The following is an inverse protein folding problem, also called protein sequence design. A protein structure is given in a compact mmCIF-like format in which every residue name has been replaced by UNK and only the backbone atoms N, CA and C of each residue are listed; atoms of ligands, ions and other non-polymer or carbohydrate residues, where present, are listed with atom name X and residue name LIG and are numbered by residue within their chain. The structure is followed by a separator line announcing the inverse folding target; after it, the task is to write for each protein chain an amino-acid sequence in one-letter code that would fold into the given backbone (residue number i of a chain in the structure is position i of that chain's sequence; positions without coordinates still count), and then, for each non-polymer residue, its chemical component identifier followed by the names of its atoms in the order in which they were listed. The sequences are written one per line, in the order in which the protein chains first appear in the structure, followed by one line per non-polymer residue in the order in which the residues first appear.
data_IF_185395794197
#
_entry.id   IF_185395794197
#
_cell.length_a   1.000
_cell.length_b   1.000
_cell.length_c   1.000
_cell.angle_alpha   90.00
_cell.angle_beta   90.00
_cell.angle_gamma   90.00
#
_symmetry.space_group_name_H-M   'P 1'
#
loop_
_entity.id
_entity.type
_entity.pdbx_description
1 polymer ?
#
# COMPACT_ATOMS: atom_id res chain seq x y z
N UNK A 1 -12.88 -23.65 -3.46
CA UNK A 1 -12.50 -23.30 -2.81
C UNK A 1 -11.42 -23.68 -2.42
N UNK A 2 -10.69 -22.58 -1.70
CA UNK A 2 -9.39 -22.39 -2.41
C UNK A 2 -8.56 -22.77 -1.03
N UNK A 3 -7.19 -23.68 -0.88
CA UNK A 3 -6.10 -23.67 0.31
C UNK A 3 -5.51 -22.64 0.10
N UNK A 4 -5.16 -21.81 1.44
CA UNK A 4 -4.22 -20.28 1.37
C UNK A 4 -2.76 -21.39 1.73
N UNK A 5 -2.19 -20.86 1.36
CA UNK A 5 -0.16 -21.17 1.77
C UNK A 5 0.48 -19.72 2.34
N UNK A 6 0.72 -19.52 3.58
CA UNK A 6 1.56 -18.35 3.88
C UNK A 6 2.94 -19.05 4.04
N UNK A 7 3.82 -18.19 3.64
CA UNK A 7 5.30 -17.93 2.83
C UNK A 7 6.27 -16.77 4.11
N UNK A 8 6.83 -17.16 5.09
CA UNK A 8 7.15 -16.52 5.65
C UNK A 8 6.57 -15.34 6.27
N UNK A 9 5.10 -15.12 6.77
CA UNK A 9 4.01 -14.18 7.34
C UNK A 9 5.45 -13.26 8.90
N UNK A 10 6.08 -12.47 8.07
CA UNK A 10 6.98 -11.20 9.01
C UNK A 10 6.38 -10.17 8.47
N UNK A 11 5.35 -9.55 8.20
CA UNK A 11 4.64 -8.64 8.20
C UNK A 11 3.04 -8.79 8.61
N UNK A 12 2.58 -8.27 9.39
CA UNK A 12 1.42 -7.76 9.78
C UNK A 12 0.21 -7.69 8.62
N UNK A 13 0.26 -7.19 7.54
CA UNK A 13 -0.49 -7.63 6.75
C UNK A 13 -1.22 -8.97 5.89
N UNK A 14 -0.02 -9.87 6.29
CA UNK A 14 -0.27 -11.51 5.88
C UNK A 14 -1.25 -11.96 6.75
N UNK A 15 -1.62 -11.73 7.81
CA UNK A 15 -2.90 -11.91 8.74
C UNK A 15 -4.27 -11.00 8.65
N UNK A 16 -4.24 -9.98 7.95
CA UNK A 16 -5.06 -9.08 7.22
C UNK A 16 -5.90 -9.77 6.74
N UNK A 17 -4.99 -10.76 5.68
CA UNK A 17 -5.90 -11.42 4.42
C UNK A 17 -7.21 -11.94 5.18
N UNK A 18 -6.63 -12.55 6.35
CA UNK A 18 -8.03 -13.61 7.15
C UNK A 18 -8.80 -12.61 8.11
N UNK A 19 -8.77 -11.13 7.56
CA UNK A 19 -9.71 -10.97 8.66
C UNK A 19 -10.86 -10.76 8.81
N UNK A 20 -11.06 -11.28 7.88
CA UNK A 20 -12.76 -11.91 7.14
C UNK A 20 -12.55 -13.38 6.87
N UNK A 21 -13.94 -14.16 7.09
CA UNK A 21 -14.48 -15.34 6.70
C UNK A 21 -14.52 -15.27 5.44
N UNK A 22 -14.09 -15.78 4.32
CA UNK A 22 -14.97 -16.02 3.02
C UNK A 22 -15.56 -17.81 2.89
N UNK A 23 -16.51 -18.10 2.21
CA UNK A 23 -17.11 -19.69 1.85
C UNK A 23 -15.70 -19.86 0.76
N UNK A 24 -15.24 -18.84 0.27
CA UNK A 24 -14.12 -19.11 -1.08
C UNK A 24 -12.76 -19.86 -0.36
N UNK A 25 -12.90 -19.57 0.52
CA UNK A 25 -11.20 -19.89 1.10
C UNK A 25 -11.81 -21.39 2.72
N UNK A 26 -10.81 -21.96 2.03
CA UNK A 26 -10.49 -23.54 3.49
C UNK A 26 -10.27 -22.97 4.61
N UNK A 27 -10.98 -22.94 5.88
CA UNK A 27 -10.61 -22.51 7.22
C UNK A 27 -9.04 -22.89 7.58
N UNK A 28 -8.57 -24.43 6.57
CA UNK A 28 -7.41 -25.29 6.85
C UNK A 28 -6.20 -24.62 6.05
N UNK A 29 -5.57 -23.30 6.91
CA UNK A 29 -4.61 -22.54 5.55
C UNK A 29 -3.05 -23.47 6.57
N UNK A 30 -2.04 -23.21 5.66
CA UNK A 30 -0.85 -24.06 5.80
C UNK A 30 0.13 -23.09 5.79
N UNK A 31 1.02 -22.90 6.67
CA UNK A 31 2.20 -21.84 7.18
C UNK A 31 2.99 -22.72 7.37
N UNK A 32 3.98 -22.37 6.28
CA UNK A 32 5.69 -22.23 5.76
C UNK A 32 6.97 -21.17 6.19
N UNK A 33 7.15 -21.35 7.29
CA UNK A 33 7.85 -20.45 7.92
C UNK A 33 9.17 -21.21 9.11
N UNK A 34 10.34 -19.91 9.03
CA UNK A 34 10.94 -19.97 10.27
C UNK A 34 10.65 -20.10 11.71
N UNK A 35 10.88 -20.08 12.48
CA UNK A 35 10.37 -20.28 13.92
C UNK A 35 11.18 -19.34 14.60
N UNK A 36 10.41 -17.70 15.17
CA UNK A 36 10.71 -16.77 15.48
C UNK A 36 9.75 -15.89 15.83
N UNK A 37 9.90 -14.86 16.43
CA UNK A 37 9.18 -13.85 16.67
C UNK A 37 8.18 -13.35 15.64
N UNK A 38 8.69 -13.38 13.93
CA UNK A 38 7.65 -13.31 13.09
C UNK A 38 6.25 -14.21 12.99
N UNK A 39 6.51 -14.92 12.85
CA UNK A 39 5.71 -16.19 12.95
C UNK A 39 5.24 -16.19 14.07
N UNK A 40 5.26 -15.96 15.52
CA UNK A 40 4.88 -15.79 16.50
C UNK A 40 3.30 -14.64 16.70
N UNK A 41 4.03 -13.42 16.23
CA UNK A 41 2.99 -11.99 15.59
C UNK A 41 1.89 -12.88 15.26
N UNK A 42 2.65 -13.59 14.07
CA UNK A 42 0.84 -13.81 12.81
C UNK A 42 0.31 -14.90 13.56
N UNK A 43 0.72 -16.09 14.49
CA UNK A 43 -0.05 -17.18 14.72
C UNK A 43 -1.27 -16.03 16.33
N UNK A 44 -0.53 -14.92 16.98
CA UNK A 44 -1.46 -14.55 17.56
C UNK A 44 -2.38 -13.43 17.00
N UNK A 45 -1.90 -12.84 15.69
CA UNK A 45 -2.92 -12.09 15.39
C UNK A 45 -4.51 -13.09 14.84
N UNK A 46 -3.94 -14.36 14.60
CA UNK A 46 -4.86 -14.92 14.08
C UNK A 46 -6.10 -15.81 14.71
N UNK A 47 -4.75 -16.16 16.15
CA UNK A 47 -5.82 -16.54 17.60
C UNK A 47 -6.87 -15.57 17.83
N UNK A 48 -6.17 -13.77 17.79
CA UNK A 48 -7.11 -12.99 18.58
C UNK A 48 -8.16 -13.01 17.18
N UNK A 49 -8.17 -13.04 15.94
CA UNK A 49 -9.28 -13.06 14.80
C UNK A 49 -10.68 -14.04 15.41
N UNK A 50 -10.18 -15.76 15.37
CA UNK A 50 -10.39 -16.67 15.99
C UNK A 50 -11.30 -16.13 17.36
N UNK A 51 -10.66 -15.64 17.92
CA UNK A 51 -10.94 -15.26 19.57
C UNK A 51 -11.99 -13.55 19.86
N UNK A 52 -12.01 -12.99 18.87
CA UNK A 52 -12.98 -11.90 18.71
C UNK A 52 -14.14 -12.26 19.19
N UNK A 53 -14.68 -10.83 20.12
CA UNK A 53 -16.22 -11.04 20.09
C UNK A 53 -17.41 -10.70 18.94
N UNK A 54 -16.67 -9.89 17.86
CA UNK A 54 -17.45 -9.52 16.95
C UNK A 54 -16.84 -9.76 15.67
N UNK A 55 -17.94 -10.61 14.59
CA UNK A 55 -17.50 -11.47 13.64
C UNK A 55 -16.59 -11.97 14.10
N UNK A 56 -16.05 -13.35 14.97
CA UNK A 56 -15.06 -14.19 14.72
C UNK A 56 -14.93 -14.94 13.87
N UNK A 57 -13.73 -15.82 13.04
CA UNK A 57 -13.05 -16.62 12.45
C UNK A 57 -13.15 -17.83 12.53
N UNK A 58 -12.39 -18.76 12.37
CA UNK A 58 -12.60 -20.19 12.53
C UNK A 58 -11.02 -20.67 11.50
N UNK A 59 -10.06 -19.75 11.47
CA UNK A 59 -8.85 -20.44 10.65
C UNK A 59 -8.36 -21.15 11.44
N UNK A 60 -8.06 -22.59 11.05
CA UNK A 60 -7.27 -23.67 11.46
C UNK A 60 -5.61 -23.78 10.78
N UNK A 61 -4.84 -23.35 11.93
CA UNK A 61 -3.70 -23.29 11.24
C UNK A 61 -2.36 -25.03 11.28
N UNK A 62 -1.84 -25.22 10.21
CA UNK A 62 -1.40 -26.38 9.81
C UNK A 62 -0.06 -25.55 9.50
N UNK A 63 0.78 -25.47 10.62
CA UNK A 63 2.23 -25.31 10.59
C UNK A 63 3.18 -26.12 10.05
N UNK A 64 4.07 -25.65 9.55
CA UNK A 64 5.11 -26.02 8.61
C UNK A 64 6.42 -25.74 8.38
N UNK A 65 7.02 -25.75 9.94
CA UNK A 65 8.42 -25.12 10.83
C UNK A 65 10.07 -25.68 9.94
N UNK A 66 10.73 -24.62 9.63
CA UNK A 66 12.42 -25.25 9.34
C UNK A 66 12.97 -24.34 8.39
N UNK A 67 14.40 -24.36 8.22
CA UNK A 67 15.14 -23.28 7.40
C UNK A 67 14.51 -23.40 5.43
N UNK A 68 13.61 -24.68 5.21
CA UNK A 68 13.81 -24.88 3.83
C UNK A 68 11.65 -24.52 3.38
N UNK A 69 11.42 -23.02 3.96
CA UNK A 69 9.98 -23.30 3.91
C UNK A 69 9.70 -22.97 2.46
N UNK A 70 10.18 -22.40 1.50
CA UNK A 70 9.71 -22.37 0.08
C UNK A 70 9.67 -23.25 -0.26
N UNK A 71 10.73 -24.25 -0.44
CA UNK A 71 11.07 -25.82 -1.53
C UNK A 71 9.62 -26.76 -0.52
N UNK A 72 9.62 -26.48 0.68
CA UNK A 72 8.25 -27.42 1.77
C UNK A 72 7.52 -27.11 1.09
N UNK A 73 6.82 -25.64 0.74
CA UNK A 73 5.60 -25.10 0.45
C UNK A 73 5.19 -25.75 -0.71
N UNK A 74 6.11 -25.67 -2.10
CA UNK A 74 6.50 -26.14 -3.57
C UNK A 74 6.32 -27.68 -3.41
N UNK A 75 7.11 -28.37 -2.76
CA UNK A 75 7.04 -30.00 -2.70
C UNK A 75 5.97 -30.52 -2.04
N UNK A 76 5.10 -30.29 -1.10
CA UNK A 76 4.29 -30.31 -0.36
C UNK A 76 2.35 -30.20 -1.26
N UNK A 77 2.72 -28.78 -1.81
CA UNK A 77 1.56 -28.35 -2.71
C UNK A 77 0.17 -28.30 -2.11
N UNK A 78 -0.10 -28.09 -0.65
CA UNK A 78 -1.24 -28.72 -0.40
C UNK A 78 -2.55 -27.38 -0.29
N UNK A 79 -2.21 -26.55 -1.63
CA UNK A 79 -2.80 -25.28 -2.11
C UNK A 79 -2.61 -24.93 -3.13
N UNK A 80 -3.17 -23.26 -3.98
CA UNK A 80 -2.80 -23.28 -5.13
C UNK A 80 -2.09 -21.66 -5.19
N UNK A 81 -2.33 -21.43 -4.20
CA UNK A 81 -2.71 -19.48 -3.71
C UNK A 81 -1.93 -19.40 -2.38
N UNK A 82 -0.69 -18.53 -2.57
CA UNK A 82 0.89 -18.55 -1.90
C UNK A 82 0.31 -16.93 -1.20
N UNK A 83 0.67 -17.03 -0.28
CA UNK A 83 0.27 -15.09 0.27
C UNK A 83 1.75 -14.85 0.88
N UNK A 84 2.35 -13.83 0.64
CA UNK A 84 3.64 -13.93 1.29
C UNK A 84 3.38 -11.74 1.58
N UNK A 85 4.09 -11.71 2.74
CA UNK A 85 3.91 -10.81 3.44
C UNK A 85 5.22 -10.57 4.39
N UNK A 86 6.36 -10.82 4.25
CA UNK A 86 7.30 -10.56 5.05
C UNK A 86 8.53 -9.79 4.34
N UNK A 87 9.73 -10.22 4.59
CA UNK A 87 11.03 -9.36 4.07
C UNK A 87 11.13 -9.50 2.77
N UNK A 88 11.74 -8.11 2.32
CA UNK A 88 11.07 -7.53 0.91
C UNK A 88 12.28 -7.58 -0.19
N UNK A 89 13.59 -8.31 0.50
CA UNK A 89 14.92 -8.31 -0.52
C UNK A 89 14.96 -9.39 -1.18
N UNK A 90 14.22 -10.95 -0.66
CA UNK A 90 14.48 -11.81 -2.06
C UNK A 90 13.09 -11.99 -2.28
N UNK A 91 12.15 -11.14 -2.22
CA UNK A 91 10.34 -11.41 -2.36
C UNK A 91 10.51 -12.21 -3.83
N UNK A 92 11.05 -11.34 -5.00
CA UNK A 92 10.87 -11.64 -6.47
C UNK A 92 11.28 -12.75 -6.79
N UNK A 93 12.28 -13.50 -5.81
CA UNK A 93 13.07 -14.43 -6.12
C UNK A 93 11.69 -15.72 -5.64
N UNK A 94 11.73 -15.52 -4.55
CA UNK A 94 10.49 -16.43 -3.93
C UNK A 94 8.68 -16.61 -4.48
N UNK A 95 8.31 -15.09 -5.20
CA UNK A 95 7.57 -15.17 -6.62
C UNK A 95 7.56 -16.12 -7.85
N UNK A 96 9.07 -15.92 -8.22
CA UNK A 96 9.57 -16.48 -9.27
C UNK A 96 9.49 -17.94 -9.04
N UNK A 97 9.71 -18.37 -8.13
CA UNK A 97 10.06 -20.32 -7.46
C UNK A 97 8.10 -20.54 -7.37
N UNK A 98 7.52 -19.46 -7.18
CA UNK A 98 6.32 -20.36 -6.78
C UNK A 98 5.74 -19.97 -8.39
N UNK A 99 5.97 -18.92 -9.23
CA UNK A 99 5.47 -19.08 -10.37
C UNK A 99 5.93 -20.48 -11.31
N UNK A 100 7.45 -20.89 -10.96
CA UNK A 100 7.77 -21.93 -12.07
C UNK A 100 7.12 -23.15 -11.27
N UNK A 101 6.54 -23.11 -9.76
CA UNK A 101 5.82 -24.26 -9.55
C UNK A 101 4.76 -24.30 -9.41
N UNK A 102 3.84 -23.37 -10.68
CA UNK A 102 2.46 -23.13 -10.89
C UNK A 102 1.73 -22.81 -9.74
N UNK A 103 2.35 -22.19 -8.97
CA UNK A 103 0.94 -21.72 -8.06
C UNK A 103 1.35 -19.79 -7.90
N UNK A 104 -0.30 -19.81 -7.54
CA UNK A 104 -0.35 -18.12 -7.60
C UNK A 104 0.60 -17.86 -6.59
N UNK A 105 0.32 -16.20 -6.46
CA UNK A 105 1.26 -15.43 -5.19
C UNK A 105 0.39 -14.11 -5.19
N UNK A 106 -0.12 -13.81 -4.11
CA UNK A 106 -0.63 -12.34 -3.44
C UNK A 106 0.09 -11.84 -2.66
N UNK A 107 0.74 -10.85 -2.88
CA UNK A 107 2.35 -10.33 -2.11
C UNK A 107 2.13 -9.12 -1.61
N UNK A 108 2.49 -9.24 -0.48
CA UNK A 108 2.65 -7.59 0.06
C UNK A 108 3.41 -6.49 -0.58
N UNK A 109 3.36 -5.24 -0.41
CA UNK A 109 4.79 -4.63 -1.49
C UNK A 109 5.93 -4.32 -0.35
N UNK A 110 7.10 -3.85 -0.78
CA UNK A 110 7.39 -3.54 -2.31
C UNK A 110 7.68 -4.70 -2.90
N UNK A 111 7.64 -5.25 -4.22
CA UNK A 111 8.10 -6.43 -4.46
C UNK A 111 9.65 -6.73 -4.40
N UNK A 112 10.21 -5.27 -5.30
CA UNK A 112 11.96 -4.96 -5.28
C UNK A 112 12.44 -4.11 -4.53
N UNK A 113 13.51 -3.93 -3.97
CA UNK A 113 14.48 -2.87 -3.13
C UNK A 113 15.36 -2.58 -4.06
N UNK A 114 15.47 -2.82 -5.27
CA UNK A 114 16.67 -2.50 -5.94
C UNK A 114 16.99 -2.63 -7.57
N UNK A 115 16.85 -1.56 -8.42
CA UNK A 115 16.99 -2.18 -9.99
C UNK A 115 17.16 -3.27 -10.13
N UNK A 116 18.42 -3.37 -9.73
CA UNK A 116 18.89 -4.86 -10.09
C UNK A 116 18.36 -6.32 -10.11
N UNK A 117 16.84 -6.21 -9.12
CA UNK A 117 15.52 -7.11 -9.75
C UNK A 117 14.82 -7.23 -10.79
N UNK A 118 15.09 -5.62 -11.56
CA UNK A 118 13.90 -5.18 -12.48
C UNK A 118 14.01 -6.98 -13.39
N UNK A 119 14.93 -7.52 -14.10
CA UNK A 119 14.55 -8.73 -14.87
C UNK A 119 14.05 -9.86 -14.00
N UNK A 120 13.67 -9.97 -12.72
CA UNK A 120 12.98 -11.31 -12.63
C UNK A 120 11.48 -10.54 -12.14
N UNK A 121 11.30 -9.17 -12.09
CA UNK A 121 9.88 -8.96 -12.06
C UNK A 121 9.00 -9.05 -13.45
N UNK A 122 9.54 -8.78 -14.69
CA UNK A 122 9.02 -9.33 -16.12
C UNK A 122 8.63 -10.60 -16.24
N UNK A 123 9.63 -11.32 -15.52
CA UNK A 123 9.88 -12.61 -15.46
C UNK A 123 8.17 -13.24 -14.48
N UNK A 124 8.49 -12.76 -13.47
CA UNK A 124 7.14 -12.78 -12.16
C UNK A 124 5.80 -12.56 -13.10
N UNK A 125 5.97 -11.14 -13.77
CA UNK A 125 4.68 -10.74 -14.03
C UNK A 125 4.20 -11.41 -15.94
N UNK A 126 4.87 -12.53 -16.14
CA UNK A 126 4.61 -12.89 -17.61
C UNK A 126 3.10 -13.64 -17.58
N UNK A 127 2.27 -14.25 -17.10
CA UNK A 127 1.12 -14.41 -17.11
C UNK A 127 0.65 -15.78 -16.10
N UNK A 128 0.38 -16.85 -16.04
CA UNK A 128 -0.13 -17.52 -15.09
C UNK A 128 1.15 -18.67 -15.19
N UNK A 129 1.08 -19.02 -13.61
CA UNK A 129 0.01 -18.67 -12.28
C UNK A 129 0.55 -16.88 -12.38
N UNK A 130 -0.64 -16.71 -11.46
CA UNK A 130 -1.21 -15.21 -11.61
C UNK A 130 -0.54 -14.66 -10.09
N UNK A 131 0.41 -13.47 -10.05
CA UNK A 131 1.18 -13.09 -9.18
C UNK A 131 0.72 -11.61 -8.66
N UNK A 132 -0.34 -10.78 -8.09
CA UNK A 132 -0.65 -9.66 -7.97
C UNK A 132 -0.28 -8.82 -6.32
N UNK A 133 0.10 -7.86 -6.66
CA UNK A 133 0.77 -7.24 -5.23
C UNK A 133 -0.51 -6.68 -4.61
N UNK A 134 -0.80 -6.48 -2.69
CA UNK A 134 -1.23 -5.99 -2.51
C UNK A 134 -1.78 -4.32 -2.10
N UNK A 135 -2.29 -4.03 -2.70
CA UNK A 135 -2.68 -2.26 -3.01
C UNK A 135 -4.02 -2.20 -2.24
N UNK A 136 -4.17 -1.55 -1.08
CA UNK A 136 -5.63 -1.55 -0.66
C UNK A 136 -6.25 -0.24 -1.32
N UNK A 137 -5.04 0.97 -1.45
CA UNK A 137 -6.09 2.62 -1.68
C UNK A 137 -7.20 2.38 -3.01
N UNK A 138 -7.49 1.31 -3.48
CA UNK A 138 -8.39 1.24 -4.35
C UNK A 138 -10.01 0.88 -3.89
N UNK A 139 -9.51 0.23 -2.54
CA UNK A 139 -10.87 0.04 -2.10
C UNK A 139 -11.22 1.47 -0.67
N UNK A 140 -10.78 2.20 -0.70
CA UNK A 140 -10.51 3.22 -0.10
C UNK A 140 -11.94 4.04 -0.59
N UNK A 141 -13.49 4.87 0.06
CA UNK A 141 -13.79 5.77 -0.42
C UNK A 141 -13.18 7.37 -0.74
N UNK A 142 -12.26 7.87 -0.02
CA UNK A 142 -11.68 9.04 -0.24
C UNK A 142 -11.01 8.68 -1.41
N UNK A 143 -10.30 7.85 -1.79
CA UNK A 143 -9.38 7.47 -3.44
C UNK A 143 -10.71 7.35 -4.43
N UNK A 144 -11.64 6.95 -4.31
CA UNK A 144 -12.59 6.11 -4.96
C UNK A 144 -13.48 7.57 -5.50
N UNK A 145 -13.93 8.30 -4.39
CA UNK A 145 -14.54 9.38 -4.87
C UNK A 145 -13.32 10.67 -5.17
N UNK A 146 -12.34 10.83 -4.94
CA UNK A 146 -11.54 11.61 -5.97
C UNK A 146 -11.44 10.84 -7.07
N UNK A 147 -11.33 9.83 -7.62
CA UNK A 147 -11.49 9.53 -8.99
C UNK A 147 -12.54 9.51 -9.94
N UNK A 148 -13.55 9.78 -8.75
CA UNK A 148 -15.00 10.05 -9.48
C UNK A 148 -14.74 11.54 -9.80
N UNK A 149 -14.36 12.11 -9.09
CA UNK A 149 -14.27 13.58 -9.25
C UNK A 149 -13.71 13.96 -10.62
N UNK A 150 -12.46 13.71 -10.90
CA UNK A 150 -11.77 13.44 -12.09
C UNK A 150 -12.07 13.25 -13.19
N UNK A 151 -12.77 11.99 -13.04
CA UNK A 151 -13.33 11.58 -14.16
C UNK A 151 -14.53 12.54 -14.77
N UNK A 152 -15.04 13.12 -14.04
CA UNK A 152 -16.49 13.92 -13.87
C UNK A 152 -15.73 14.76 -15.05
N UNK A 153 -15.84 14.59 -16.14
CA UNK A 153 -15.27 16.14 -17.14
C UNK A 153 -15.82 17.06 -16.98
N UNK A 154 -17.27 17.33 -16.88
CA UNK A 154 -18.05 18.49 -16.85
C UNK A 154 -17.77 19.22 -15.62
N UNK A 155 -16.80 18.59 -14.45
CA UNK A 155 -16.91 19.37 -13.37
C UNK A 155 -15.17 19.47 -13.10
N UNK A 156 -14.40 18.28 -13.41
CA UNK A 156 -13.40 18.24 -13.42
C UNK A 156 -12.30 19.47 -14.46
N UNK A 157 -12.38 19.20 -16.01
CA UNK A 157 -12.36 19.84 -17.19
C UNK A 157 -10.79 18.60 -17.52
N UNK A 158 -9.42 19.46 -17.76
CA UNK A 158 -8.50 18.47 -17.99
C UNK A 158 -7.42 19.10 -17.10
N UNK A 159 -6.58 18.26 -16.45
CA UNK A 159 -5.28 18.53 -15.77
C UNK A 159 -4.69 19.92 -16.14
N UNK A 160 -4.67 20.69 -14.82
CA UNK A 160 -4.29 21.95 -14.93
C UNK A 160 -3.23 22.33 -14.09
N UNK A 161 -2.14 21.41 -13.45
CA UNK A 161 -0.93 22.09 -12.75
C UNK A 161 -0.33 22.69 -13.68
N UNK A 162 1.02 23.66 -12.92
CA UNK A 162 2.08 23.64 -13.33
C UNK A 162 3.70 23.21 -12.41
N UNK A 163 4.63 23.27 -13.43
CA UNK A 163 6.25 22.95 -12.54
C UNK A 163 6.22 23.50 -10.88
N UNK A 164 5.49 24.54 -10.68
CA UNK A 164 5.77 24.77 -8.94
C UNK A 164 4.29 24.39 -8.31
N UNK A 165 3.50 23.74 -9.60
CA UNK A 165 1.96 23.26 -8.26
C UNK A 165 1.76 21.81 -9.53
N UNK A 166 2.01 20.79 -9.39
CA UNK A 166 2.01 19.59 -10.33
C UNK A 166 0.40 19.50 -10.22
N UNK A 167 0.28 18.37 -11.01
CA UNK A 167 -0.89 18.23 -11.65
C UNK A 167 -1.68 17.81 -10.79
N UNK A 168 -1.11 16.59 -9.88
CA UNK A 168 -1.12 15.60 -8.76
C UNK A 168 -0.11 15.81 -7.64
N UNK A 169 -0.18 16.39 -6.36
CA UNK A 169 0.70 16.32 -5.42
C UNK A 169 -0.09 15.05 -4.11
N UNK A 170 0.73 14.30 -3.71
CA UNK A 170 0.48 13.42 -2.81
C UNK A 170 1.64 14.00 -1.73
N UNK A 171 1.35 13.78 -0.07
CA UNK A 171 2.46 13.67 0.93
C UNK A 171 1.66 13.09 2.00
N UNK A 172 2.80 12.31 2.47
CA UNK A 172 2.32 11.56 3.69
C UNK A 172 3.54 11.30 4.74
N UNK A 173 3.15 11.51 6.16
CA UNK A 173 3.79 11.58 7.11
C UNK A 173 3.72 10.20 8.50
N UNK A 174 4.42 9.43 8.32
CA UNK A 174 4.13 8.44 8.94
C UNK A 174 4.99 8.63 10.53
N UNK A 175 4.62 7.78 11.83
CA UNK A 175 5.30 7.97 12.36
C UNK A 175 5.73 6.04 13.13
N UNK A 176 7.12 5.97 13.18
CA UNK A 176 7.55 5.30 13.66
C UNK A 176 7.19 4.12 15.18
N UNK A 177 7.02 5.08 15.99
CA UNK A 177 6.70 4.49 17.38
C UNK A 177 5.01 5.61 17.37
N UNK A 178 4.18 4.56 17.27
CA UNK A 178 2.70 4.97 17.29
C UNK A 178 2.15 3.74 17.95
N UNK A 179 0.97 4.45 18.66
CA UNK A 179 -0.55 3.50 19.52
C UNK A 179 -1.43 3.22 18.09
N UNK A 180 -1.65 2.30 18.17
CA UNK A 180 -2.65 1.26 17.32
C UNK A 180 -3.94 1.21 18.19
N UNK A 181 -5.03 0.98 18.17
CA UNK A 181 -6.37 0.85 18.97
C UNK A 181 -5.80 0.85 20.23
N UNK A 182 -4.77 2.04 20.79
CA UNK A 182 -4.39 2.04 22.46
C UNK A 182 -3.24 0.97 22.79
N UNK A 183 -2.57 0.38 21.91
CA UNK A 183 -1.49 -0.80 21.92
C UNK A 183 -0.72 0.29 21.22
N UNK A 184 0.94 -0.09 21.61
CA UNK A 184 1.61 0.79 20.47
C UNK A 184 2.35 -0.62 19.77
N UNK A 185 2.37 0.02 18.50
CA UNK A 185 2.78 -0.90 17.37
C UNK A 185 4.13 -1.21 17.69
N UNK A 186 3.99 -2.35 17.71
CA UNK A 186 5.43 -3.50 17.47
C UNK A 186 6.26 -3.97 16.12
N UNK A 187 7.03 -3.11 16.02
CA UNK A 187 7.88 -3.64 14.32
C UNK A 187 8.30 -4.64 14.34
N UNK A 188 9.19 -5.40 13.37
CA UNK A 188 10.10 -6.52 13.34
C UNK A 188 11.41 -5.41 13.58
N UNK A 189 12.43 -6.03 14.28
CA UNK A 189 13.82 -5.12 13.95
C UNK A 189 14.59 -5.04 12.47
N UNK A 190 13.98 -5.88 11.42
CA UNK A 190 14.43 -6.00 9.93
C UNK A 190 13.77 -4.98 9.23
N UNK A 191 12.61 -4.50 9.78
CA UNK A 191 11.87 -3.33 9.33
C UNK A 191 12.59 -2.03 8.79
N UNK A 192 13.73 -2.02 10.05
CA UNK A 192 14.32 -0.64 10.18
C UNK A 192 15.74 -0.87 9.45
N UNK A 193 15.83 -2.38 8.70
CA UNK A 193 17.15 -2.26 7.55
C UNK A 193 16.48 -1.84 5.93
N UNK A 194 17.15 -1.02 5.21
CA UNK A 194 16.20 -0.30 4.08
C UNK A 194 16.61 -1.17 2.91
N UNK A 195 18.12 -2.45 3.17
CA UNK A 195 18.17 -3.30 2.18
C UNK A 195 17.17 -4.40 2.27
N UNK A 196 16.37 -4.76 3.73
CA UNK A 196 15.69 -5.60 3.83
C UNK A 196 14.21 -4.64 3.40
N UNK A 197 13.59 -4.21 3.93
CA UNK A 197 12.68 -3.60 3.74
C UNK A 197 12.40 -2.58 2.77
N UNK A 198 13.29 -2.36 2.55
CA UNK A 198 13.36 -0.67 1.45
C UNK A 198 13.45 0.72 1.50
N UNK A 199 14.19 1.72 1.08
CA UNK A 199 14.00 2.86 1.38
C UNK A 199 12.88 3.77 1.17
N UNK A 200 13.02 5.21 1.61
CA UNK A 200 12.07 6.15 1.77
C UNK A 200 11.24 6.02 0.00
N UNK A 201 11.92 5.80 -1.39
CA UNK A 201 11.88 6.19 -2.03
C UNK A 201 11.17 4.76 -2.97
N UNK A 202 10.41 3.39 -2.40
CA UNK A 202 10.20 2.45 -2.76
C UNK A 202 8.97 1.96 -1.48
N UNK A 203 9.27 2.01 -0.11
CA UNK A 203 8.28 1.54 0.60
C UNK A 203 6.84 2.23 0.74
N UNK A 204 6.58 3.17 0.57
CA UNK A 204 5.31 4.25 0.92
C UNK A 204 5.09 4.24 -0.54
N UNK A 205 6.61 4.98 -1.09
CA UNK A 205 6.29 5.65 -2.59
C UNK A 205 5.79 4.66 -3.76
N UNK A 206 5.55 3.42 -3.22
CA UNK A 206 4.93 2.26 -4.01
C UNK A 206 3.42 2.11 -3.95
N UNK A 207 2.95 3.01 -2.74
CA UNK A 207 1.71 2.99 -2.59
C UNK A 207 0.71 4.27 -3.26
N UNK A 208 1.53 4.95 -3.07
CA UNK A 208 1.60 6.30 -3.79
C UNK A 208 1.16 6.25 -5.34
N UNK A 209 2.08 5.70 -6.22
CA UNK A 209 2.76 5.69 -7.48
C UNK A 209 1.12 5.07 -7.88
N UNK A 210 0.72 3.27 -7.15
CA UNK A 210 -0.71 3.20 -7.37
C UNK A 210 -1.92 3.40 -7.54
N UNK A 211 -1.58 4.86 -6.18
CA UNK A 211 -3.17 5.89 -6.66
C UNK A 211 -2.67 6.37 -7.52
N UNK A 212 -1.41 7.27 -8.08
CA UNK A 212 -1.27 8.03 -9.17
C UNK A 212 -1.65 7.14 -10.65
N UNK A 213 -1.53 6.05 -10.53
CA UNK A 213 -1.53 5.21 -11.78
C UNK A 213 -2.90 5.18 -11.80
N UNK A 214 -3.37 4.29 -10.58
CA UNK A 214 -4.98 4.65 -11.08
C UNK A 214 -5.85 5.81 -11.22
N UNK A 215 -5.54 7.09 -10.78
CA UNK A 215 -6.27 8.42 -11.01
C UNK A 215 -5.69 8.83 -12.50
N UNK A 216 -4.59 8.86 -12.81
CA UNK A 216 -4.50 9.33 -13.77
C UNK A 216 -4.68 8.00 -15.56
N UNK A 217 -4.21 7.02 -15.02
CA UNK A 217 -4.58 5.40 -15.76
C UNK A 217 -5.38 4.63 -15.40
N UNK A 218 -6.38 4.86 -15.16
CA UNK A 218 -7.78 4.47 -14.50
C UNK A 218 -7.71 2.58 -15.44
N UNK A 219 -7.44 2.41 -16.62
CA UNK A 219 -7.65 1.32 -17.59
C UNK A 219 -6.13 0.76 -17.45
N UNK A 220 -5.29 0.92 -16.67
CA UNK A 220 -3.84 0.37 -16.71
C UNK A 220 -3.00 0.11 -17.86
N UNK A 221 -3.10 1.33 -18.76
CA UNK A 221 -2.58 1.49 -19.91
C UNK A 221 -1.13 1.27 -20.37
N UNK A 222 -0.46 2.58 -19.26
CA UNK A 222 0.77 3.02 -19.06
C UNK A 222 1.74 1.92 -19.62
N UNK A 223 2.78 2.20 -19.99
CA UNK A 223 3.96 1.71 -19.94
C UNK A 223 5.20 2.79 -19.37
N UNK A 224 5.84 1.78 -18.80
CA UNK A 224 6.97 2.87 -18.19
C UNK A 224 8.15 3.20 -19.26
N UNK A 225 8.56 2.77 -20.03
CA UNK A 225 9.35 2.97 -21.38
C UNK A 225 8.90 4.47 -22.52
N UNK A 226 7.48 4.27 -22.62
CA UNK A 226 6.57 5.12 -22.93
C UNK A 226 5.81 6.49 -22.81
N UNK A 227 5.43 6.16 -21.51
CA UNK A 227 4.29 6.73 -20.64
C UNK A 227 5.25 7.32 -19.16
N UNK A 228 6.31 6.93 -19.00
CA UNK A 228 6.79 7.32 -17.80
C UNK A 228 7.93 8.68 -17.72
N UNK A 229 7.81 9.57 -17.69
CA UNK A 229 9.62 10.74 -17.04
C UNK A 229 9.79 10.86 -15.90
N UNK A 230 10.88 10.19 -15.58
CA UNK A 230 11.25 10.50 -14.14
C UNK A 230 12.10 11.52 -14.17
N UNK A 231 11.80 12.97 -13.64
CA UNK A 231 12.10 14.38 -13.60
C UNK A 231 13.59 14.47 -12.24
N UNK A 232 13.16 13.89 -10.97
CA UNK A 232 13.91 14.28 -10.23
C UNK A 232 13.40 13.01 -8.66
N UNK A 233 14.46 12.54 -7.99
CA UNK A 233 14.35 11.98 -6.76
C UNK A 233 15.48 12.66 -5.69
N UNK A 234 14.55 12.65 -4.84
CA UNK A 234 15.59 13.25 -3.17
C UNK A 234 15.62 11.86 -2.48
N UNK A 235 16.30 11.73 -1.39
CA UNK A 235 16.12 10.67 -0.34
C UNK A 235 16.87 11.18 0.78
N UNK A 236 16.22 11.29 2.05
CA UNK A 236 16.91 12.14 3.40
C UNK A 236 16.84 10.81 4.31
N UNK A 237 17.42 10.97 5.60
CA UNK A 237 17.50 9.67 6.89
C UNK A 237 16.26 10.77 7.95
N UNK A 238 15.80 9.68 8.59
CA UNK A 238 15.29 10.31 10.21
C UNK A 238 16.33 9.65 11.33
N UNK A 239 16.61 10.41 12.46
CA UNK A 239 17.48 10.11 12.86
C UNK A 239 16.57 9.48 13.80
N UNK A 240 16.78 7.61 14.29
CA UNK A 240 16.28 6.90 15.04
C UNK A 240 16.91 6.67 16.45
N UNK A 241 16.90 7.42 17.20
CA UNK A 241 17.77 6.97 19.28
C UNK A 241 17.58 5.32 19.13
N UNK A 242 18.31 4.98 19.89
CA UNK A 242 18.02 3.66 20.19
C UNK A 242 16.61 3.39 21.26
N UNK A 243 16.43 4.62 21.75
CA UNK A 243 15.21 4.46 23.18
C UNK A 243 14.25 4.03 22.23
N UNK A 244 14.26 5.24 20.62
CA UNK A 244 12.76 4.94 19.91
C UNK A 244 12.57 3.47 19.36
N UNK A 245 13.94 3.31 18.85
CA UNK A 245 14.00 1.89 17.77
C UNK A 245 13.88 1.08 19.32
N UNK A 246 14.13 1.04 20.33
CA UNK A 246 13.46 -0.11 21.40
C UNK A 246 11.91 0.13 21.55
N UNK A 247 11.46 1.19 21.94
CA UNK A 247 10.09 1.21 21.75
C UNK A 247 9.21 0.64 21.21
N UNK A 248 9.76 1.04 19.27
CA UNK A 248 9.13 0.29 17.94
C UNK A 248 9.39 -1.20 18.09
N UNK A 249 10.44 -1.58 18.56
CA UNK A 249 10.89 -2.88 17.97
C UNK A 249 11.00 -4.17 19.69
N UNK A 250 11.21 -3.92 20.34
CA UNK A 250 11.19 -4.21 21.74
C UNK A 250 12.44 -5.33 21.55
N UNK A 251 13.78 -4.69 21.07
CA UNK A 251 15.58 -5.31 20.92
C UNK A 251 15.70 -4.20 21.63
N UNK A 252 16.57 -4.59 22.64
CA UNK A 252 17.56 -3.84 23.38
C UNK A 252 19.03 -3.07 22.50
N UNK A 253 19.15 -3.70 21.35
CA UNK A 253 20.60 -3.01 20.59
C UNK A 253 19.85 -2.84 19.07
N UNK A 254 20.60 -2.21 18.26
CA UNK A 254 20.39 -2.39 17.26
C UNK A 254 21.19 -3.76 16.69
N UNK A 255 20.54 -4.45 15.74
CA UNK A 255 20.87 -5.25 14.96
C UNK A 255 21.93 -5.09 14.48
N UNK A 256 23.11 -6.39 13.86
CA UNK A 256 24.86 -6.07 13.43
C UNK A 256 24.53 -5.32 12.15
N UNK A 257 23.72 -6.04 11.66
CA UNK A 257 22.89 -5.63 9.90
C UNK A 257 22.94 -4.43 9.46
N UNK A 258 22.44 -3.60 10.70
CA UNK A 258 22.20 -2.20 10.69
C UNK A 258 23.00 -1.04 11.57
N UNK A 259 23.86 -2.16 12.06
CA UNK A 259 25.16 -1.02 12.93
C UNK A 259 26.10 -0.47 12.18
N UNK A 260 25.88 -0.90 10.77
CA UNK A 260 26.64 0.46 9.88
C UNK A 260 26.03 1.63 9.40
N UNK A 261 25.15 1.79 9.65
CA UNK A 261 24.20 3.02 9.50
C UNK A 261 23.70 4.16 11.01
N UNK A 262 24.53 3.64 11.84
CA UNK A 262 24.82 4.08 13.18
C UNK A 262 25.61 5.12 13.29
N UNK A 263 25.19 6.29 13.37
CA UNK A 263 26.48 7.68 13.75
C UNK A 263 26.00 8.92 14.92
N UNK A 264 27.18 8.35 16.05
CA UNK A 264 27.08 9.06 17.30
C UNK A 264 25.81 8.99 18.07
N UNK A 265 25.45 7.06 17.94
CA UNK A 265 24.90 6.20 18.64
C UNK A 265 23.16 6.29 18.04
N UNK A 266 22.96 7.09 17.21
CA UNK A 266 21.80 7.33 16.87
C UNK A 266 21.57 6.32 14.98
N UNK A 267 20.83 5.76 14.66
CA UNK A 267 20.54 5.02 13.46
C UNK A 267 19.49 6.11 12.68
N UNK A 268 20.73 6.30 11.59
CA UNK A 268 20.11 7.30 9.94
C UNK A 268 19.75 6.20 9.33
N UNK A 269 18.30 6.39 9.36
CA UNK A 269 17.24 5.38 8.90
C UNK A 269 16.86 6.40 7.27
N UNK A 270 17.49 6.13 6.19
CA UNK A 270 16.54 6.62 5.07
C UNK A 270 15.61 5.88 4.54
N UNK A 271 14.48 6.24 5.27
CA UNK A 271 13.18 6.07 5.00
C UNK A 271 12.09 7.50 4.46
N UNK A 272 12.98 8.11 4.41
CA UNK A 272 12.26 9.61 4.00
C UNK A 272 12.63 9.95 2.10
N UNK A 273 11.56 10.08 1.34
CA UNK A 273 11.79 10.18 -0.25
C UNK A 273 10.86 11.06 -0.75
N UNK A 274 11.61 11.83 -1.66
CA UNK A 274 10.20 12.42 -2.98
C UNK A 274 10.21 12.10 -4.08
N UNK A 275 9.61 11.84 -4.96
CA UNK A 275 10.11 11.61 -6.43
C UNK A 275 8.88 12.43 -7.18
N UNK A 276 9.62 13.18 -8.22
CA UNK A 276 8.91 14.19 -9.40
C UNK A 276 9.04 12.89 -10.36
N UNK A 277 7.77 12.93 -11.46
CA UNK A 277 7.52 12.41 -12.43
C UNK A 277 6.45 12.90 -13.37
N UNK A 278 6.62 12.35 -14.68
CA UNK A 278 5.26 12.60 -15.46
C UNK A 278 4.62 11.05 -15.69
N UNK A 279 3.68 11.53 -15.43
CA UNK A 279 2.89 9.88 -16.75
C UNK A 279 1.70 10.05 -17.48
N UNK A 280 2.16 10.10 -18.79
CA UNK A 280 1.18 10.56 -19.83
C UNK A 280 1.39 11.64 -19.68
N UNK A 281 2.58 12.38 -19.17
CA UNK A 281 2.14 14.03 -19.58
C UNK A 281 2.02 14.64 -18.28
N UNK A 282 1.54 14.57 -17.42
CA UNK A 282 1.01 14.15 -16.10
C UNK A 282 1.64 14.72 -15.26
N UNK A 283 2.01 16.13 -14.69
CA UNK A 283 2.81 16.22 -13.69
C UNK A 283 2.44 15.75 -12.00
N UNK A 284 3.61 14.78 -11.68
CA UNK A 284 3.58 14.22 -10.30
C UNK A 284 4.40 14.64 -9.72
N UNK A 285 4.05 15.22 -7.88
CA UNK A 285 5.16 15.18 -7.04
C UNK A 285 4.57 14.09 -5.98
N UNK A 286 5.74 13.13 -5.67
CA UNK A 286 5.03 12.03 -4.50
C UNK A 286 5.81 12.49 -3.20
N UNK A 287 5.65 12.35 -2.25
CA UNK A 287 6.57 13.08 -0.69
C UNK A 287 5.99 12.10 -0.07
N UNK A 288 7.06 11.30 1.24
CA UNK A 288 6.94 10.29 1.90
C UNK A 288 7.92 10.44 3.37
N UNK A 289 7.63 10.99 4.45
CA UNK A 289 8.12 11.23 5.16
C UNK A 289 7.91 10.18 7.01
N UNK A 290 8.62 10.02 7.46
CA UNK A 290 8.89 9.35 8.46
C UNK A 290 9.75 10.01 10.61
N UNK A 291 8.35 10.65 10.25
CA UNK A 291 8.29 11.16 12.05
C UNK A 291 9.01 10.31 13.01
N UNK A 292 9.52 10.24 14.33
CA UNK A 292 9.92 9.41 15.49
C UNK A 292 8.05 9.26 16.09
N UNK A 293 7.61 10.37 16.40
CA UNK A 293 6.02 10.23 17.16
C UNK A 293 5.26 11.12 16.87
N UNK A 294 3.92 10.83 16.89
CA UNK A 294 3.10 12.44 16.63
C UNK A 294 2.82 12.89 18.00
N UNK A 295 2.78 14.41 17.45
CA UNK A 295 2.24 15.00 18.76
C UNK A 295 1.01 14.77 19.49
N UNK A 296 1.04 14.93 21.06
CA UNK A 296 0.08 13.86 22.10
C UNK A 296 -1.61 14.16 20.90
N UNK A 297 -1.97 13.32 21.31
CA UNK A 297 -3.49 13.08 20.74
C UNK A 297 -3.30 13.10 18.79
N UNK A 298 -1.93 12.71 18.23
CA UNK A 298 -1.60 13.08 16.58
C UNK A 298 -2.01 11.71 16.62
N UNK A 299 -1.88 12.01 14.81
CA UNK A 299 -1.48 10.58 13.93
C UNK A 299 -0.69 11.17 12.78
N UNK A 300 -0.86 9.59 11.98
CA UNK A 300 -0.10 10.26 11.04
C UNK A 300 -0.91 11.34 10.21
N UNK A 301 -0.16 12.16 9.31
CA UNK A 301 -0.61 13.29 8.34
C UNK A 301 -0.78 12.66 6.77
N UNK A 302 -1.82 13.21 6.00
CA UNK A 302 -1.60 12.58 4.92
C UNK A 302 -2.12 13.80 4.04
N UNK A 303 -2.44 14.54 3.03
CA UNK A 303 -2.40 15.34 2.38
C UNK A 303 -2.21 14.82 0.66
N UNK A 304 -3.67 15.19 -0.36
CA UNK A 304 -3.60 15.17 -2.06
C UNK A 304 -4.24 16.37 -2.70
N UNK A 305 -3.71 17.10 -3.30
CA UNK A 305 -3.86 17.80 -4.17
C UNK A 305 -3.73 17.40 -5.56
N UNK A 306 -5.25 17.51 -6.53
CA UNK A 306 -5.28 17.16 -7.82
C UNK A 306 -5.68 18.49 -8.48
N UNK A 307 -5.22 18.98 -9.72
CA UNK A 307 -5.47 20.16 -10.14
C UNK A 307 -5.94 19.91 -11.91
N UNK A 308 -7.17 20.46 -11.66
CA UNK A 308 -8.09 20.43 -12.83
C UNK A 308 -8.72 22.24 -13.20
N UNK A 309 -8.59 21.89 -14.45
CA UNK A 309 -8.77 23.35 -15.32
C UNK A 309 -9.93 23.75 -14.56
N UNK A 310 -11.32 22.88 -14.25
CA UNK A 310 -12.57 22.90 -13.71
C UNK A 310 -12.30 23.37 -12.05
N UNK A 311 -11.78 22.47 -11.45
CA UNK A 311 -12.06 22.35 -10.45
C UNK A 311 -10.88 21.64 -9.64
N UNK A 312 -10.55 21.80 -8.53
CA UNK A 312 -9.51 20.63 -7.81
C UNK A 312 -9.82 19.94 -6.76
N UNK A 313 -9.41 19.01 -6.37
CA UNK A 313 -9.73 17.83 -5.47
C UNK A 313 -8.61 17.72 -4.08
N UNK A 314 -9.04 18.18 -3.03
CA UNK A 314 -7.85 18.22 -2.39
C UNK A 314 -8.47 17.61 -0.97
N UNK A 315 -7.58 16.33 -0.47
CA UNK A 315 -7.77 15.81 0.00
C UNK A 315 -6.76 16.06 1.58
N UNK A 316 -7.26 15.93 2.64
CA UNK A 316 -6.16 16.12 4.11
C UNK A 316 -6.73 15.85 5.40
N UNK A 317 -5.79 15.48 5.98
CA UNK A 317 -5.68 14.34 7.14
C UNK A 317 -4.82 14.74 7.89
N UNK A 318 -4.98 15.52 9.10
CA UNK A 318 -4.18 16.15 9.94
C UNK A 318 -4.74 16.91 11.27
N UNK A 319 -4.21 17.87 12.36
CA UNK A 319 -4.87 18.86 12.77
C UNK A 319 -6.10 19.45 12.67
N UNK A 320 -5.93 19.83 11.90
CA UNK A 320 -7.22 20.93 11.26
C UNK A 320 -8.63 20.03 11.09
N UNK A 321 -8.27 18.59 11.01
CA UNK A 321 -9.17 17.80 10.78
C UNK A 321 -9.51 16.88 11.53
N UNK A 322 -8.57 17.51 12.82
CA UNK A 322 -9.06 15.83 14.14
C UNK A 322 -8.11 14.65 13.12
N UNK A 323 -7.60 14.78 12.55
CA UNK A 323 -6.62 13.37 12.21
C UNK A 323 -7.74 12.42 11.38
N UNK A 324 -8.88 12.86 11.04
CA UNK A 324 -9.93 12.18 10.29
C UNK A 324 -9.62 12.75 8.97
N UNK A 325 -9.88 11.96 7.56
CA UNK A 325 -9.55 11.96 6.57
C UNK A 325 -10.71 12.80 5.78
N UNK A 326 -10.55 14.06 4.97
CA UNK A 326 -11.99 14.91 4.57
C UNK A 326 -11.41 15.30 3.19
N UNK A 327 -11.84 15.10 2.25
CA UNK A 327 -11.76 15.41 0.70
C UNK A 327 -12.79 16.51 0.72
N UNK A 328 -12.40 17.37 0.13
CA UNK A 328 -12.77 18.85 -0.49
C UNK A 328 -12.60 18.66 -2.52
N UNK A 329 -13.89 19.43 -2.51
CA UNK A 329 -13.69 20.04 -4.50
C UNK A 329 -13.42 21.29 -4.40
N UNK A 330 -12.87 21.96 -5.00
CA UNK A 330 -12.37 23.37 -4.97
C UNK A 330 -12.05 24.12 -5.88
N UNK A 331 -12.25 25.35 -6.13
CA UNK A 331 -12.85 26.00 -7.73
C UNK A 331 -13.16 27.44 -7.54
N UNK A 332 -13.53 28.19 -8.64
CA UNK A 332 -14.14 29.35 -8.61
C UNK A 332 -15.61 29.33 -8.89
N UNK A 333 -16.32 30.37 -9.36
CA UNK A 333 -17.44 31.03 -9.17
C UNK A 333 -17.89 29.89 -10.31
N UNK A 334 -19.53 29.64 -9.41
CA UNK A 334 -19.97 28.13 -10.21
C UNK A 334 -20.01 27.11 -9.96
N UNK A 335 -18.90 26.66 -9.17
CA UNK A 335 -18.42 25.11 -8.92
C UNK A 335 -19.79 24.60 -8.02
N UNK A 336 -20.38 25.19 -7.43
CA UNK A 336 -21.34 24.71 -6.69
C UNK A 336 -22.68 23.96 -7.71
N UNK A 337 -22.81 24.96 -8.37
CA UNK A 337 -23.71 24.56 -9.53
C UNK A 337 -23.27 23.32 -10.31
N UNK A 338 -21.61 23.43 -10.79
CA UNK A 338 -21.75 21.85 -11.49
C UNK A 338 -21.70 20.99 -10.28
N UNK A 339 -21.15 21.09 -9.07
CA UNK A 339 -21.00 19.69 -8.43
C UNK A 339 -22.50 19.57 -8.19
N UNK A 340 -23.44 20.38 -7.78
CA UNK A 340 -24.91 20.13 -7.52
C UNK A 340 -25.23 19.06 -8.68
N UNK A 341 -24.75 19.44 -9.86
CA UNK A 341 -25.35 18.65 -11.56
C UNK A 341 -24.70 17.62 -11.24
N UNK A 342 -23.43 17.63 -10.49
CA UNK A 342 -22.71 16.16 -11.09
C UNK A 342 -23.30 14.94 -9.73
N UNK A 343 -23.33 15.67 -8.36
CA UNK A 343 -23.47 14.26 -7.53
C UNK A 343 -24.54 13.61 -7.43
N UNK A 344 -25.71 13.62 -8.35
CA UNK A 344 -26.81 12.46 -8.83
C UNK A 344 -26.46 11.47 -9.28
N UNK A 345 -25.73 11.60 -10.52
CA UNK A 345 -24.82 10.63 -11.32
C UNK A 345 -23.66 9.73 -10.12
N UNK A 346 -23.63 10.19 -9.15
CA UNK A 346 -22.54 9.57 -7.93
C UNK A 346 -23.29 8.74 -6.88
N UNK A 347 -24.64 8.81 -6.60
CA UNK A 347 -25.27 8.43 -5.48
C UNK A 347 -25.52 6.66 -5.69
N UNK A 348 -25.65 6.06 -7.18
CA UNK A 348 -25.29 4.63 -7.52
C UNK A 348 -24.31 4.09 -6.92
N UNK A 349 -23.30 4.43 -7.01
CA UNK A 349 -21.55 4.39 -6.05
C UNK A 349 -21.67 4.83 -4.83
N UNK A 350 -22.11 5.86 -4.39
CA UNK A 350 -22.01 6.15 -3.32
C UNK A 350 -23.19 6.87 -2.38
N UNK A 351 -24.28 5.83 -2.26
CA UNK A 351 -25.59 6.39 -1.54
C UNK A 351 -25.30 7.17 -0.95
N UNK A 352 -26.25 8.71 -0.92
CA UNK A 352 -26.02 9.56 0.45
C UNK A 352 -25.21 10.42 0.98
N UNK A 353 -23.95 10.46 0.01
CA UNK A 353 -22.76 11.27 -0.50
C UNK A 353 -23.93 12.88 -0.54
N UNK A 354 -23.07 13.61 -0.04
CA UNK A 354 -23.62 15.33 0.26
C UNK A 354 -22.55 15.83 0.43
N UNK A 355 -22.82 17.32 0.18
CA UNK A 355 -21.76 18.12 0.30
C UNK A 355 -22.32 19.43 1.36
N UNK A 356 -20.94 20.31 2.12
CA UNK A 356 -21.35 21.39 2.34
C UNK A 356 -19.79 22.18 2.27
N UNK A 357 -20.36 24.09 2.25
CA UNK A 357 -19.20 25.09 2.11
C UNK A 357 -18.14 24.73 3.38
N UNK A 358 -16.97 25.16 2.64
CA UNK A 358 -15.65 24.74 3.73
C UNK A 358 -14.86 25.96 3.40
N UNK A 359 -13.72 25.77 4.12
CA UNK A 359 -12.90 26.64 4.12
C UNK A 359 -12.17 27.39 3.00
N UNK A 360 -12.23 26.05 1.86
CA UNK A 360 -11.08 25.65 0.86
C UNK A 360 -12.45 25.92 -0.55
N UNK A 361 -13.66 25.57 -0.14
CA UNK A 361 -14.80 24.78 -1.19
C UNK A 361 -15.69 24.43 -0.90
N UNK A 362 -15.81 23.32 -1.14
CA UNK A 362 -17.10 22.14 -0.67
C UNK A 362 -16.40 20.90 -0.09
N UNK A 363 -16.60 20.38 1.44
CA UNK A 363 -16.29 19.42 1.27
C UNK A 363 -16.99 18.34 1.26
N UNK A 364 -17.29 17.17 0.79
CA UNK A 364 -18.26 16.17 0.54
C UNK A 364 -17.90 15.11 1.56
N UNK A 365 -19.26 15.23 2.15
CA UNK A 365 -20.42 14.40 3.38
C UNK A 365 -20.02 13.06 2.69
N UNK A 366 -19.39 11.93 3.47
CA UNK A 366 -18.93 10.62 3.19
C UNK A 366 -20.18 9.98 4.24
N UNK A 367 -21.11 9.06 4.23
CA UNK A 367 -21.78 8.60 5.13
C UNK A 367 -20.92 7.39 5.92
N UNK A 368 -21.45 7.10 6.99
CA UNK A 368 -20.25 6.56 7.42
C UNK A 368 -20.22 4.77 7.21
N UNK A 369 -21.49 4.51 6.98
CA UNK A 369 -21.92 3.12 6.06
C UNK A 369 -20.72 2.43 4.56
N UNK A 370 -20.43 4.00 4.01
CA UNK A 370 -19.34 3.81 2.68
C UNK A 370 -17.97 3.87 3.66
N UNK A 371 -17.59 4.50 4.83
CA UNK A 371 -16.26 4.44 5.09
C UNK A 371 -15.75 2.81 6.10
N UNK A 372 -15.38 2.05 5.34
CA UNK A 372 -14.65 0.67 5.66
C UNK A 372 -13.46 1.18 5.96
N UNK A 373 -12.67 0.51 7.51
CA UNK A 373 -11.48 0.26 8.10
C UNK A 373 -10.00 -0.06 6.92
N UNK A 374 -8.88 0.57 6.97
CA UNK A 374 -8.09 0.21 6.20
C UNK A 374 -7.78 -1.11 6.57
N UNK A 375 -7.86 -2.50 7.19
CA UNK A 375 -7.80 -3.38 7.42
C UNK A 375 -8.52 -4.13 6.99
N UNK A 376 -9.97 -3.74 6.87
CA UNK A 376 -10.36 -4.49 5.57
C UNK A 376 -10.41 -4.54 4.08
N UNK A 377 -9.74 -3.47 4.06
CA UNK A 377 -9.16 -4.03 2.47
C UNK A 377 -8.09 -4.95 1.95
N UNK A 378 -7.59 -4.99 3.13
CA UNK A 378 -7.14 -6.46 3.09
C UNK A 378 -7.38 -7.62 2.52
N UNK A 379 -9.24 -7.91 3.12
CA UNK A 379 -9.66 -8.53 2.77
C UNK A 379 -10.45 -8.80 1.35
N UNK A 380 -10.72 -7.58 0.68
CA UNK A 380 -10.98 -7.02 -0.22
C UNK A 380 -10.18 -7.52 -1.80
N UNK A 381 -9.19 -6.82 -1.54
CA UNK A 381 -7.84 -7.45 -2.29
C UNK A 381 -7.65 -8.80 -2.14
N UNK A 382 -7.93 -9.77 -1.26
CA UNK A 382 -7.91 -11.20 -1.32
C UNK A 382 -9.13 -11.48 -2.37
N UNK A 383 -10.40 -10.95 -2.00
CA UNK A 383 -11.52 -11.68 -2.93
C UNK A 383 -11.47 -11.05 -4.79
N UNK A 384 -10.82 -10.12 -4.48
CA UNK A 384 -10.29 -9.40 -6.31
C UNK A 384 -9.66 -10.21 -6.58
N UNK A 385 -8.37 -10.64 -6.07
CA UNK A 385 -7.69 -11.76 -6.18
C UNK A 385 -7.76 -13.23 -6.62
N UNK A 386 -8.93 -14.06 -5.77
CA UNK A 386 -10.14 -14.77 -6.42
C UNK A 386 -10.63 -14.69 -7.38
N UNK A 387 -11.26 -13.81 -7.50
CA UNK A 387 -11.68 -13.52 -8.78
C UNK A 387 -10.99 -13.55 -10.11
N UNK A 388 -9.39 -13.26 -10.12
CA UNK A 388 -8.81 -13.18 -11.22
C UNK A 388 -8.20 -14.95 -10.98
N UNK A 389 -8.17 -15.51 -10.22
CA UNK A 389 -8.46 -17.09 -10.34
C UNK A 389 -9.11 -17.70 -10.96
N UNK A 390 -9.96 -17.63 -10.45
CA UNK A 390 -11.37 -18.17 -10.66
C UNK A 390 -11.75 -18.25 -12.01
N UNK A 391 -12.05 -17.19 -12.78
CA UNK A 391 -12.01 -16.63 -13.99
C UNK A 391 -10.75 -17.29 -15.13
N UNK A 392 -9.88 -17.45 -14.38
CA UNK A 392 -8.30 -17.57 -15.19
C UNK A 392 -8.27 -16.40 -16.00
N UNK A 393 -8.46 -14.96 -15.62
CA UNK A 393 -8.35 -13.73 -16.65
C UNK A 393 -7.18 -13.53 -15.72
N UNK A 394 -5.65 -13.32 -16.76
CA UNK A 394 -4.97 -12.29 -15.96
C UNK A 394 -4.51 -11.22 -17.29
N UNK A 395 -5.21 -10.17 -17.34
CA UNK A 395 -5.02 -9.06 -17.83
C UNK A 395 -3.82 -8.64 -17.74
N UNK A 396 -2.89 -8.33 -19.03
CA UNK A 396 -1.69 -8.00 -19.32
C UNK A 396 -1.46 -6.09 -18.58
N UNK A 397 -2.66 -5.64 -19.16
CA UNK A 397 -2.55 -4.21 -18.19
C UNK A 397 -2.42 -4.42 -16.71
N UNK A 398 -2.58 -5.38 -15.48
CA UNK A 398 -2.22 -5.38 -14.29
C UNK A 398 -0.88 -6.14 -14.19
N UNK A 399 -0.39 -6.78 -15.29
CA UNK A 399 1.13 -6.87 -15.44
C UNK A 399 1.71 -5.70 -15.77
N UNK A 400 1.34 -5.11 -16.26
CA UNK A 400 1.80 -3.94 -16.80
C UNK A 400 2.11 -2.62 -15.76
N UNK A 401 0.72 -2.51 -15.20
CA UNK A 401 0.94 -1.61 -13.68
C UNK A 401 1.66 -1.95 -12.91
N UNK A 402 1.62 -2.81 -12.66
CA UNK A 402 2.87 -3.71 -11.73
C UNK A 402 4.43 -3.56 -11.92
N UNK A 403 4.68 -3.70 -13.74
CA UNK A 403 5.72 -3.81 -14.02
C UNK A 403 6.52 -1.75 -13.78
N UNK A 404 5.43 -1.22 -14.69
CA UNK A 404 5.72 0.60 -14.44
C UNK A 404 5.55 0.80 -13.38
N UNK A 405 5.11 0.56 -12.09
CA UNK A 405 4.74 0.89 -10.34
C UNK A 405 6.59 0.22 -10.34
N UNK A 406 7.15 -0.39 -10.33
CA UNK A 406 8.17 -0.83 -9.64
C UNK A 406 9.12 -0.79 -10.45
N UNK A 407 9.30 -0.52 -11.82
CA UNK A 407 10.35 0.00 -12.25
C UNK A 407 10.60 1.84 -11.80
N UNK A 408 9.44 2.21 -12.27
CA UNK A 408 9.45 3.86 -11.11
C UNK A 408 10.44 3.68 -9.94
N UNK A 409 9.89 3.36 -9.09
CA UNK A 409 10.56 3.50 -7.72
C UNK A 409 12.02 2.71 -7.63
N UNK A 410 11.90 1.58 -8.52
CA UNK A 410 13.32 1.69 -8.19
C UNK A 410 14.58 2.19 -9.10
N UNK A 411 13.80 2.85 -10.42
CA UNK A 411 14.71 3.49 -11.19
C UNK A 411 15.33 5.19 -10.36
N UNK A 412 13.72 5.29 -9.22
CA UNK A 412 13.95 6.86 -8.63
C UNK A 412 15.01 6.39 -7.37
N UNK A 413 15.42 5.43 -6.56
CA UNK A 413 16.65 4.96 -6.15
C UNK A 413 17.75 5.19 -6.70
N UNK A 414 18.23 4.54 -7.89
CA UNK A 414 19.04 4.85 -8.59
C UNK A 414 19.90 5.74 -9.10
N UNK A 415 18.88 7.41 -9.03
CA UNK A 415 19.73 8.35 -9.45
C UNK A 415 19.83 9.39 -8.52
N UNK A 416 19.77 8.60 -6.68
CA UNK A 416 19.91 9.40 -6.21
C UNK A 416 21.21 8.98 -5.41
#
# INVERSE_FOLDING_TARGET
MHTLLFYEPGHFHAALTLRSQTPRVDPAIHVYATEGPDLDAFLALIRSFNERAEAPTNWEVNLHTGDNALQRLIDDRHGEIAILAGRNNSKLQSIRALHDAGIHALVDKPWITTSAALPLLNQATAGPPLALDIMTSRHDVIAQLRQQVVATEALFGEFAGTEEHPDFEITSLHNLCKIVNGVPLQRPAWYYDVDIQGDGLVDIQTHMVDQTQWLIDPEDEADYEKDVILESAKRWTTNVPLSAFTESTGAASYPENIARHVVDGDLQLACNGQIDYRLKGILVRQHSEWALRPPEGGGDLHSATVRGSGCGVVVRQGPETGYATEIHVTGEDGLETRLSQALPAWHDSFPGLEYKPSDIGFELLIPTALRTGHEEHFAMVLDDFLDLVETSAWPEKIARRIRTRYTLTASARDIV
#
